data_IF_155939671722
#
_entry.id   IF_155939671722
#
_cell.length_a   1.000
_cell.length_b   1.000
_cell.length_c   1.000
_cell.angle_alpha   90.00
_cell.angle_beta   90.00
_cell.angle_gamma   90.00
#
_symmetry.space_group_name_H-M   'P 1'
#
loop_
_entity.id
_entity.type
_entity.pdbx_description
1 polymer ?
#
# COMPACT_ATOMS: atom_id res chain seq x y z
N UNK A 1 23.86 -7.34 -21.45
CA UNK A 1 23.52 -7.86 -20.00
C UNK A 1 23.06 -6.64 -19.50
N UNK A 2 21.87 -5.96 -19.53
CA UNK A 2 21.37 -4.72 -18.78
C UNK A 2 20.21 -5.14 -17.40
N UNK A 3 21.00 -4.73 -16.22
CA UNK A 3 20.67 -4.62 -15.10
C UNK A 3 18.88 -4.33 -15.51
N UNK A 4 17.61 -5.08 -15.65
CA UNK A 4 16.15 -4.36 -15.25
C UNK A 4 16.41 -4.09 -13.52
N UNK A 5 16.43 -3.25 -13.36
CA UNK A 5 15.94 -2.26 -11.93
C UNK A 5 14.53 -2.97 -11.43
N UNK A 6 15.09 -4.31 -10.69
CA UNK A 6 13.64 -4.91 -9.81
C UNK A 6 12.63 -3.68 -9.36
N UNK A 7 11.37 -3.97 -10.05
CA UNK A 7 10.62 -2.97 -9.49
C UNK A 7 10.06 -3.49 -8.36
N UNK A 8 10.23 -2.85 -6.87
CA UNK A 8 10.04 -3.89 -6.02
C UNK A 8 9.05 -3.70 -5.39
N UNK A 9 7.64 -4.30 -6.06
CA UNK A 9 5.87 -4.38 -5.58
C UNK A 9 6.24 -5.38 -4.61
N UNK A 10 6.66 -5.86 -4.16
CA UNK A 10 6.73 -7.30 -3.84
C UNK A 10 7.21 -7.74 -2.18
N UNK A 11 6.34 -8.06 -1.61
CA UNK A 11 7.08 -8.44 0.06
C UNK A 11 7.99 -9.62 -0.37
N UNK A 12 9.47 -9.20 0.47
CA UNK A 12 10.08 -9.80 0.93
C UNK A 12 10.03 -11.13 1.59
N UNK A 13 10.64 -12.42 1.10
CA UNK A 13 10.15 -13.60 1.62
C UNK A 13 11.75 -14.25 2.54
N UNK A 14 11.38 -14.47 3.81
CA UNK A 14 12.73 -14.97 4.28
C UNK A 14 12.33 -15.93 4.89
N UNK A 15 13.35 -17.02 5.14
CA UNK A 15 13.32 -18.62 5.67
C UNK A 15 12.89 -19.90 4.99
N UNK A 16 12.58 -21.16 5.36
CA UNK A 16 12.12 -21.76 4.92
C UNK A 16 11.48 -21.89 3.51
N UNK A 17 11.91 -22.23 2.09
CA UNK A 17 11.45 -22.27 1.17
C UNK A 17 10.57 -22.97 0.73
N UNK A 18 9.59 -23.39 -0.36
CA UNK A 18 8.73 -24.58 -0.66
C UNK A 18 9.42 -25.66 -1.06
N UNK A 19 10.31 -26.24 -0.67
CA UNK A 19 10.98 -27.52 -0.31
C UNK A 19 10.51 -27.69 0.40
N UNK A 20 10.02 -27.04 1.85
CA UNK A 20 9.62 -27.81 3.16
C UNK A 20 8.01 -27.31 3.52
N UNK A 21 7.42 -26.94 2.30
CA UNK A 21 5.95 -26.38 2.74
C UNK A 21 5.10 -27.14 2.60
N UNK A 22 4.49 -27.26 3.45
CA UNK A 22 3.01 -28.26 3.72
C UNK A 22 1.89 -28.10 2.79
N UNK A 23 2.26 -26.94 1.87
CA UNK A 23 1.79 -26.19 0.93
C UNK A 23 1.65 -25.16 -0.45
N UNK A 24 0.74 -24.39 -0.77
CA UNK A 24 1.42 -23.57 -1.52
C UNK A 24 2.88 -22.75 -1.70
N UNK A 25 2.91 -22.41 -0.36
CA UNK A 25 3.76 -21.60 -0.06
C UNK A 25 5.01 -21.94 -0.27
N UNK A 26 5.83 -21.04 0.25
CA UNK A 26 5.81 -19.73 0.66
C UNK A 26 5.56 -18.37 -0.56
N UNK A 27 5.62 -18.91 -1.82
CA UNK A 27 5.22 -18.08 -2.57
C UNK A 27 4.10 -17.51 -3.28
N UNK A 28 3.20 -18.60 -3.01
CA UNK A 28 1.76 -18.25 -3.40
C UNK A 28 0.80 -18.72 -1.92
N UNK A 29 0.06 -17.93 -1.14
CA UNK A 29 -0.54 -18.68 0.20
C UNK A 29 -1.91 -18.32 0.18
N UNK A 30 -2.71 -19.24 0.78
CA UNK A 30 -4.37 -18.97 0.97
C UNK A 30 -3.91 -16.99 1.94
N UNK A 31 -4.69 -16.54 1.49
CA UNK A 31 -4.76 -15.47 2.21
C UNK A 31 -5.39 -15.61 3.69
N UNK A 32 -6.12 -16.76 4.45
CA UNK A 32 -6.20 -17.04 5.41
C UNK A 32 -4.95 -17.52 6.24
N UNK A 33 -4.20 -18.11 5.82
CA UNK A 33 -2.73 -18.27 6.62
C UNK A 33 -1.96 -17.57 6.64
N UNK A 34 -2.10 -16.48 6.63
CA UNK A 34 -1.21 -15.21 6.76
C UNK A 34 -2.25 -14.03 8.29
N UNK A 35 -3.53 -14.72 8.10
CA UNK A 35 -4.37 -13.75 8.98
C UNK A 35 -3.53 -13.99 10.78
N UNK A 36 -3.85 -12.88 11.16
CA UNK A 36 -3.53 -13.12 12.92
C UNK A 36 -2.01 -13.41 13.27
N UNK A 37 -1.34 -12.99 11.75
CA UNK A 37 -0.10 -13.37 11.94
C UNK A 37 0.57 -12.03 12.61
N UNK A 38 1.52 -12.09 13.25
CA UNK A 38 2.63 -10.92 13.95
C UNK A 38 3.21 -10.03 13.26
N UNK A 39 2.82 -8.79 13.38
CA UNK A 39 3.76 -7.89 12.57
C UNK A 39 4.84 -7.19 13.29
N UNK A 40 6.44 -7.31 13.15
CA UNK A 40 7.41 -7.14 14.04
C UNK A 40 7.96 -6.17 13.11
N UNK A 41 8.21 -5.22 14.39
CA UNK A 41 9.56 -4.03 13.65
C UNK A 41 10.64 -4.55 13.96
N UNK A 42 11.75 -3.22 12.97
CA UNK A 42 13.28 -4.10 13.03
C UNK A 42 13.90 -4.43 14.24
N UNK A 43 13.72 -4.02 15.11
CA UNK A 43 14.15 -4.08 16.16
C UNK A 43 13.63 -5.33 17.53
N UNK A 44 12.69 -6.11 16.29
CA UNK A 44 12.10 -7.50 16.86
C UNK A 44 10.63 -7.06 17.92
N UNK A 45 10.45 -6.09 18.35
CA UNK A 45 9.50 -5.60 18.97
C UNK A 45 7.81 -6.26 18.30
N UNK A 46 6.62 -6.06 18.58
CA UNK A 46 5.60 -6.22 18.29
C UNK A 46 4.58 -5.25 17.80
N UNK A 47 4.76 -4.92 16.49
CA UNK A 47 4.05 -3.73 16.35
C UNK A 47 2.28 -4.15 16.28
N UNK A 48 1.75 -5.38 15.76
CA UNK A 48 0.59 -6.08 16.06
C UNK A 48 0.29 -6.71 15.42
N UNK A 49 -0.91 -7.10 14.86
CA UNK A 49 -1.25 -8.30 13.84
C UNK A 49 -2.19 -8.04 12.65
N UNK A 50 -2.13 -8.92 11.71
CA UNK A 50 -2.56 -8.95 10.43
C UNK A 50 -3.82 -8.95 10.57
N UNK A 51 -4.66 -7.95 9.95
CA UNK A 51 -6.39 -8.25 10.28
C UNK A 51 -7.00 -8.72 9.22
N UNK A 52 -6.34 -8.03 7.72
CA UNK A 52 -6.97 -7.91 6.36
C UNK A 52 -5.63 -7.97 5.58
N UNK A 53 -5.82 -8.75 3.91
CA UNK A 53 -5.18 -8.41 2.95
C UNK A 53 -5.78 -7.74 2.17
N UNK A 54 -5.42 -6.45 1.90
CA UNK A 54 -6.75 -6.18 0.73
C UNK A 54 -5.58 -5.72 -0.62
N UNK A 55 -6.44 -5.97 -1.10
CA UNK A 55 -6.74 -6.82 -2.84
C UNK A 55 -6.91 -5.44 -4.21
N UNK A 56 -5.89 -5.08 -5.10
CA UNK A 56 -6.76 -3.81 -5.78
C UNK A 56 -7.03 -5.34 -6.51
N UNK A 57 -8.51 -5.36 -6.84
CA UNK A 57 -9.43 -6.19 -8.04
C UNK A 57 -8.76 -6.17 -9.23
N UNK A 58 -8.44 -4.65 -9.80
CA UNK A 58 -8.58 -4.54 -10.94
C UNK A 58 -7.28 -5.50 -11.82
N UNK A 59 -6.02 -5.10 -10.96
CA UNK A 59 -4.75 -5.80 -10.98
C UNK A 59 -4.16 -7.54 -10.40
N UNK A 60 -4.87 -7.53 -10.10
CA UNK A 60 -5.01 -8.82 -9.02
C UNK A 60 -4.47 -8.54 -7.95
N UNK A 61 -3.44 -7.44 -7.78
CA UNK A 61 -2.05 -7.21 -6.67
C UNK A 61 -2.59 -7.54 -5.72
N UNK A 62 -1.59 -7.60 -4.35
CA UNK A 62 -2.39 -7.14 -2.99
C UNK A 62 -1.55 -6.02 -3.08
N UNK A 63 -2.33 -4.69 -2.18
CA UNK A 63 -2.14 -3.16 -2.25
C UNK A 63 -1.38 -2.70 -0.98
N UNK A 64 -2.13 -3.63 0.01
CA UNK A 64 -1.57 -3.22 1.72
C UNK A 64 -2.18 -4.58 2.50
N UNK A 65 -1.56 -4.97 3.44
CA UNK A 65 -2.05 -5.44 4.61
C UNK A 65 -2.52 -4.39 5.67
N UNK A 66 -3.51 -4.40 6.20
CA UNK A 66 -4.18 -4.32 7.06
C UNK A 66 -3.71 -4.80 8.47
N UNK A 67 -2.92 -3.95 9.36
CA UNK A 67 -2.52 -4.50 10.30
C UNK A 67 -3.09 -3.70 11.43
N UNK A 68 -4.20 -4.35 12.74
CA UNK A 68 -4.56 -3.78 14.10
C UNK A 68 -3.37 -3.31 15.65
N UNK A 69 -3.28 -2.38 15.50
CA UNK A 69 -2.13 -2.03 16.70
C UNK A 69 -3.27 -1.57 18.28
N UNK A 70 -3.13 -2.44 19.32
CA UNK A 70 -4.34 -1.93 20.25
C UNK A 70 -4.29 -3.54 21.16
N UNK A 71 -4.75 -3.55 22.07
CA UNK A 71 -4.75 -4.43 23.14
C UNK A 71 -5.67 -5.61 23.00
N UNK A 72 -5.41 -6.79 23.95
CA UNK A 72 -6.10 -8.13 24.29
C UNK A 72 -8.01 -8.01 24.08
N UNK A 73 -8.17 -6.75 24.48
CA UNK A 73 -9.95 -6.91 24.29
C UNK A 73 -10.76 -6.10 23.22
N UNK A 74 -10.26 -5.45 22.15
CA UNK A 74 -10.69 -4.69 21.47
C UNK A 74 -11.50 -3.52 21.63
N UNK A 75 -11.09 -2.37 22.51
CA UNK A 75 -10.98 -1.32 23.10
C UNK A 75 -9.78 -0.55 22.60
N UNK A 76 -10.04 0.69 21.75
CA UNK A 76 -8.76 1.74 21.55
C UNK A 76 -8.02 0.88 20.23
N UNK A 77 -8.58 -0.17 19.13
CA UNK A 77 -7.88 -0.90 18.28
C UNK A 77 -7.71 0.58 17.32
N UNK A 78 -6.53 0.53 16.44
CA UNK A 78 -6.33 1.30 15.73
C UNK A 78 -5.55 0.25 14.36
N UNK A 79 -6.53 0.65 12.91
CA UNK A 79 -5.88 0.00 12.15
C UNK A 79 -5.12 0.83 11.07
N UNK A 80 -3.72 0.41 10.71
CA UNK A 80 -2.75 0.70 10.04
C UNK A 80 -2.64 0.16 8.94
N UNK A 81 -2.75 1.04 7.72
CA UNK A 81 -2.60 0.12 6.25
C UNK A 81 -0.88 0.02 5.93
N UNK A 82 -0.26 -1.23 5.50
CA UNK A 82 0.94 -1.44 5.20
C UNK A 82 1.37 -1.60 4.09
N UNK A 83 1.85 -0.68 3.11
CA UNK A 83 2.31 -1.30 1.55
C UNK A 83 2.81 -2.77 1.88
N UNK A 84 2.70 -3.33 1.30
CA UNK A 84 2.61 -5.31 0.47
C UNK A 84 4.66 -5.14 0.79
N UNK A 85 5.03 -4.17 0.13
CA UNK A 85 6.29 -4.00 -0.33
C UNK A 85 7.47 -3.00 0.86
N UNK A 86 6.53 -2.78 1.51
CA UNK A 86 7.08 -2.58 3.17
C UNK A 86 7.36 -3.68 3.76
N UNK A 87 6.85 -4.97 3.97
CA UNK A 87 6.74 -6.11 5.02
C UNK A 87 8.31 -6.83 4.11
N UNK A 88 8.59 -7.88 5.26
CA UNK A 88 9.40 -9.04 4.72
C UNK A 88 8.14 -9.79 5.89
N UNK A 89 7.82 -11.49 4.90
CA UNK A 89 7.33 -12.43 5.48
C UNK A 89 8.77 -13.03 5.58
N UNK A 90 8.68 -13.74 7.38
CA UNK A 90 9.44 -14.61 7.75
C UNK A 90 8.71 -15.96 8.38
N UNK A 91 8.90 -16.90 7.21
CA UNK A 91 7.99 -18.35 7.13
C UNK A 91 8.48 -19.31 8.01
N UNK A 92 9.75 -19.13 8.73
CA UNK A 92 9.90 -19.41 9.86
C UNK A 92 9.56 -19.21 11.37
N UNK A 93 9.51 -17.62 11.69
CA UNK A 93 8.63 -17.18 12.80
C UNK A 93 7.21 -17.28 12.53
N UNK A 94 6.51 -16.95 10.96
CA UNK A 94 5.19 -17.38 10.49
C UNK A 94 4.96 -15.67 10.90
N UNK A 95 5.68 -14.81 10.84
CA UNK A 95 5.30 -13.36 10.53
C UNK A 95 5.50 -12.40 10.05
N UNK A 96 5.33 -10.85 9.79
CA UNK A 96 6.10 -9.86 8.88
C UNK A 96 6.86 -9.30 9.74
N UNK A 97 7.99 -8.63 9.30
CA UNK A 97 8.67 -7.73 9.67
C UNK A 97 8.47 -6.40 8.89
N UNK A 98 8.37 -5.39 9.66
CA UNK A 98 8.28 -4.33 8.72
C UNK A 98 9.70 -3.39 8.65
N UNK A 99 10.38 -2.83 8.01
CA UNK A 99 11.59 -2.27 7.61
C UNK A 99 11.71 -0.86 8.55
N UNK A 100 10.99 -0.56 9.40
CA UNK A 100 10.51 0.76 10.01
C UNK A 100 11.06 0.47 11.82
N UNK A 101 11.32 1.13 12.30
CA UNK A 101 11.08 1.18 14.09
C UNK A 101 9.28 1.39 14.84
N UNK A 102 9.72 1.28 15.46
CA UNK A 102 8.54 0.89 16.68
C UNK A 102 7.88 2.22 16.82
N UNK A 103 8.55 3.37 17.09
CA UNK A 103 8.50 4.96 16.61
C UNK A 103 7.22 5.50 15.61
N UNK A 104 8.15 5.01 14.40
CA UNK A 104 7.66 5.39 13.08
C UNK A 104 6.53 4.81 12.78
N UNK A 105 6.17 3.77 13.46
CA UNK A 105 4.50 2.79 13.31
C UNK A 105 3.86 3.42 14.18
N UNK A 106 4.50 4.06 15.36
CA UNK A 106 3.10 5.22 16.52
C UNK A 106 2.51 5.84 15.85
N UNK A 107 3.69 6.40 14.63
CA UNK A 107 3.46 8.29 14.42
C UNK A 107 2.46 7.50 12.88
N UNK A 108 2.48 6.45 12.66
CA UNK A 108 1.29 6.54 11.66
C UNK A 108 0.04 6.68 11.48
N UNK A 109 -0.15 7.35 10.51
CA UNK A 109 -1.83 7.65 10.14
C UNK A 109 -3.01 6.44 10.00
N UNK A 110 -3.15 5.92 11.56
CA UNK A 110 -4.22 5.17 11.15
C UNK A 110 -5.68 5.06 11.26
N UNK A 111 -6.51 4.29 11.09
CA UNK A 111 -8.23 4.86 10.55
C UNK A 111 -8.63 3.95 11.95
N UNK A 112 -10.09 4.41 11.79
CA UNK A 112 -10.70 3.81 12.98
C UNK A 112 -11.53 2.06 12.15
N UNK A 113 -11.72 1.28 13.14
CA UNK A 113 -11.94 -0.45 12.32
C UNK A 113 -13.73 -0.16 12.18
N UNK A 114 -14.33 0.74 12.75
CA UNK A 114 -15.74 0.68 12.28
C UNK A 114 -15.79 1.63 11.13
N UNK A 115 -15.07 2.21 11.03
CA UNK A 115 -15.17 3.42 9.96
C UNK A 115 -13.84 3.51 8.92
N UNK A 116 -14.13 2.61 7.85
CA UNK A 116 -12.80 2.09 6.88
C UNK A 116 -12.95 3.27 5.86
N UNK A 117 -11.61 3.83 5.52
CA UNK A 117 -11.45 4.99 4.48
C UNK A 117 -11.82 4.37 3.00
N UNK A 118 -12.64 4.87 2.42
CA UNK A 118 -12.56 4.68 0.88
C UNK A 118 -11.37 4.01 0.17
N UNK A 119 -10.79 3.11 0.25
CA UNK A 119 -9.27 2.70 0.22
C UNK A 119 -9.18 2.80 -1.55
N UNK A 120 -10.31 2.68 -2.17
CA UNK A 120 -10.44 3.29 -3.36
C UNK A 120 -9.79 4.16 -3.98
N UNK A 121 -9.43 5.27 -3.33
CA UNK A 121 -9.03 7.08 -3.09
C UNK A 121 -7.89 6.51 -3.61
N UNK A 122 -7.49 7.49 -4.62
CA UNK A 122 -5.76 6.91 -4.52
C UNK A 122 -5.21 7.83 -4.02
N UNK A 123 -5.87 8.98 -3.92
CA UNK A 123 -5.12 10.05 -2.82
C UNK A 123 -4.21 9.86 -1.07
N UNK A 124 -5.51 8.86 -0.73
CA UNK A 124 -5.38 8.17 0.47
C UNK A 124 -4.06 7.20 0.19
N UNK A 125 -4.15 6.24 -1.04
CA UNK A 125 -3.33 5.19 -0.76
C UNK A 125 -1.61 5.77 -1.37
N UNK A 126 -1.58 6.70 -1.88
CA UNK A 126 -0.38 7.80 -2.19
C UNK A 126 0.30 8.41 -0.95
N UNK A 127 -1.03 8.46 0.22
CA UNK A 127 -0.42 9.30 1.07
C UNK A 127 0.38 8.25 2.50
N UNK A 128 -0.11 7.18 2.47
CA UNK A 128 0.41 5.77 3.09
C UNK A 128 1.39 5.28 2.03
N UNK A 129 1.82 5.20 1.00
CA UNK A 129 3.35 5.18 0.39
C UNK A 129 3.93 5.84 0.93
N UNK A 130 3.78 7.35 0.57
CA UNK A 130 4.67 8.55 1.10
C UNK A 130 5.57 8.38 2.49
N UNK A 131 4.30 8.33 3.61
CA UNK A 131 4.76 7.98 4.61
C UNK A 131 5.63 6.74 5.02
N UNK A 132 5.33 5.45 4.73
CA UNK A 132 6.28 4.42 4.52
C UNK A 132 7.53 3.90 3.49
N UNK A 133 7.46 5.33 2.60
CA UNK A 133 8.87 5.63 1.80
C UNK A 133 8.78 4.73 0.76
N UNK A 134 7.49 4.04 0.30
CA UNK A 134 7.48 2.99 -0.92
C UNK A 134 6.63 3.24 -1.48
N UNK A 135 8.02 3.16 -2.85
CA UNK A 135 6.75 3.56 -4.18
C UNK A 135 5.82 2.49 -4.47
N UNK A 136 4.65 3.02 -5.10
CA UNK A 136 3.07 2.32 -5.16
C UNK A 136 3.32 1.42 -6.37
N UNK A 137 2.91 0.33 -6.08
CA UNK A 137 2.40 -0.84 -6.51
C UNK A 137 1.96 -0.53 -8.02
N UNK A 138 1.32 0.43 -8.29
CA UNK A 138 0.79 1.10 -9.67
C UNK A 138 2.17 1.85 -10.55
N UNK A 139 3.00 1.95 -10.06
CA UNK A 139 3.88 2.80 -10.54
C UNK A 139 4.53 2.33 -11.94
N UNK A 140 4.80 1.20 -11.63
CA UNK A 140 5.40 0.60 -13.35
C UNK A 140 4.53 0.50 -14.63
N UNK A 141 5.45 1.65 -15.37
CA UNK A 141 4.73 1.98 -16.80
C UNK A 141 3.36 1.56 -17.24
N UNK A 142 2.47 2.54 -17.17
CA UNK A 142 0.65 2.83 -17.48
C UNK A 142 0.63 3.85 -16.75
N UNK A 143 1.08 5.15 -15.99
CA UNK A 143 0.70 6.37 -15.60
C UNK A 143 0.30 6.99 -16.96
N UNK A 144 -0.23 6.74 -18.03
CA UNK A 144 -0.38 7.80 -18.85
C UNK A 144 -1.40 7.57 -20.15
N UNK A 145 -2.44 6.60 -19.57
CA UNK A 145 -3.55 6.44 -19.98
C UNK A 145 -4.58 6.12 -18.80
N UNK A 146 -5.09 7.60 -18.06
CA UNK A 146 -6.41 7.33 -17.55
C UNK A 146 -7.64 8.14 -18.10
N UNK A 147 -8.47 6.75 -18.12
CA UNK A 147 -10.52 7.38 -18.89
C UNK A 147 -10.65 7.62 -18.27
N UNK A 148 -10.78 8.47 -16.89
CA UNK A 148 -11.12 8.90 -15.71
C UNK A 148 -10.34 10.22 -14.95
N UNK A 149 -9.36 10.74 -15.37
CA UNK A 149 -8.76 12.19 -15.30
C UNK A 149 -10.19 12.89 -16.52
N UNK A 150 -10.94 13.69 -15.26
CA UNK A 150 -11.56 14.51 -15.65
C UNK A 150 -10.56 16.04 -15.87
N UNK A 151 -11.00 16.47 -17.68
CA UNK A 151 -10.34 17.08 -17.95
C UNK A 151 -10.87 18.83 -17.44
N UNK A 152 -10.53 18.72 -16.46
CA UNK A 152 -10.84 20.25 -15.55
C UNK A 152 -10.15 21.20 -16.62
N UNK A 153 -10.69 21.86 -17.26
CA UNK A 153 -11.16 23.25 -17.55
C UNK A 153 -9.46 24.00 -17.71
N UNK A 154 -9.06 23.69 -18.78
CA UNK A 154 -8.57 24.94 -19.39
C UNK A 154 -9.40 25.80 -20.32
N UNK A 155 -10.05 26.66 -19.32
CA UNK A 155 -10.61 27.72 -19.76
C UNK A 155 -10.14 29.06 -19.15
N UNK A 156 -8.66 29.48 -20.02
CA UNK A 156 -7.70 30.31 -19.83
C UNK A 156 -7.57 31.37 -21.80
N UNK A 157 -7.71 32.60 -21.31
CA UNK A 157 -7.98 33.67 -22.55
C UNK A 157 -8.85 33.30 -23.82
N UNK A 158 -10.02 33.99 -23.54
CA UNK A 158 -10.71 35.09 -24.42
C UNK A 158 -10.01 35.96 -25.14
N UNK A 159 -9.29 35.49 -26.12
CA UNK A 159 -8.44 36.52 -27.29
C UNK A 159 -9.96 37.00 -27.81
N UNK A 160 -10.52 38.01 -27.19
CA UNK A 160 -11.56 38.88 -28.28
C UNK A 160 -10.52 39.81 -29.12
N UNK A 161 -10.43 39.23 -30.50
CA UNK A 161 -10.17 40.11 -31.70
C UNK A 161 -10.92 40.99 -32.07
N UNK A 162 -10.11 42.47 -32.54
CA UNK A 162 -10.46 43.32 -32.93
C UNK A 162 -11.55 43.09 -33.91
N UNK A 163 -12.00 44.57 -33.73
CA UNK A 163 -13.15 45.46 -34.59
C UNK A 163 -12.97 46.71 -34.36
N UNK A 164 -11.82 46.88 -35.71
CA UNK A 164 -12.31 47.43 -36.72
C UNK A 164 -12.92 49.23 -36.82
N UNK A 165 -12.04 50.04 -37.30
CA UNK A 165 -12.21 51.66 -37.14
C UNK A 165 -13.32 51.90 -38.37
N UNK A 166 -14.08 52.79 -37.66
CA UNK A 166 -15.28 53.93 -38.34
C UNK A 166 -14.72 55.14 -38.34
N UNK A 167 -14.51 55.59 -39.40
CA UNK A 167 -13.44 56.98 -40.32
C UNK A 167 -14.11 56.81 -41.29
N UNK A 168 -15.77 57.55 -41.83
CA UNK A 168 -16.00 58.73 -42.86
C UNK A 168 -16.18 59.94 -42.42
#
# INVERSE_FOLDING_TARGET
MINEPDSNAQARIVGKGSATAAGPGPEVMAAATLDGNEVLTADGETAGKVKDIMLDVRSGRVAYVVMSSGGFLGIGDRLFAIPWNALTLDTDRACFVLTVDASRVKDAPGFDPDHWPTMANQSWAASVHDYYGSEPYWGGRGALHDPLADPLGEMGDVLEGGRGELRR
#
